data_IF_054393870012
#
_entry.id   IF_054393870012
#
_cell.length_a   1.000
_cell.length_b   1.000
_cell.length_c   1.000
_cell.angle_alpha   90.00
_cell.angle_beta   90.00
_cell.angle_gamma   90.00
#
_symmetry.space_group_name_H-M   'P 1'
#
loop_
_entity.id
_entity.type
_entity.pdbx_description
1 polymer ?
#
# COMPACT_ATOMS: atom_id res chain seq x y z
N UNK A 1 5.69 -12.55 -9.86
CA UNK A 1 5.35 -13.12 -8.56
C UNK A 1 3.96 -12.44 -7.90
N UNK A 2 3.97 -10.99 -7.38
CA UNK A 2 2.68 -10.72 -6.78
C UNK A 2 1.39 -10.72 -7.40
N UNK A 3 1.52 -10.45 -8.51
CA UNK A 3 0.17 -10.44 -9.40
C UNK A 3 -0.48 -11.94 -9.71
N UNK A 4 0.20 -12.80 -9.75
CA UNK A 4 -0.12 -14.35 -9.94
C UNK A 4 -0.28 -14.78 -8.82
N UNK A 5 0.47 -14.36 -7.56
CA UNK A 5 0.13 -15.08 -6.20
C UNK A 5 -0.19 -14.35 -5.18
N UNK A 6 0.08 -13.02 -5.07
CA UNK A 6 -0.73 -12.71 -3.33
C UNK A 6 -1.63 -11.43 -4.09
N UNK A 7 -2.16 -11.36 -5.33
CA UNK A 7 -3.40 -10.91 -6.07
C UNK A 7 -4.45 -11.56 -6.06
N UNK A 8 -4.62 -13.02 -6.05
CA UNK A 8 -5.07 -14.19 -6.07
C UNK A 8 -6.01 -13.97 -5.05
N UNK A 9 -5.07 -13.43 -3.61
CA UNK A 9 -5.69 -13.88 -2.33
C UNK A 9 -6.55 -12.72 -1.89
N UNK A 10 -6.01 -11.42 -2.52
CA UNK A 10 -6.75 -10.09 -2.35
C UNK A 10 -7.40 -9.65 -2.59
N UNK A 11 -7.26 -9.54 -4.12
CA UNK A 11 -8.54 -9.29 -4.59
C UNK A 11 -7.75 -9.69 -6.51
N UNK A 12 -9.37 -11.00 -6.67
CA UNK A 12 -8.72 -11.57 -8.21
C UNK A 12 -8.42 -11.03 -8.64
N UNK A 13 -9.30 -10.42 -9.56
CA UNK A 13 -9.58 -8.90 -10.57
C UNK A 13 -7.87 -8.58 -10.80
N UNK A 14 -6.92 -8.13 -9.63
CA UNK A 14 -5.57 -8.17 -10.44
C UNK A 14 -4.71 -9.12 -10.43
N UNK A 15 -5.19 -9.89 -10.30
CA UNK A 15 -4.83 -11.22 -10.50
C UNK A 15 -4.65 -11.70 -12.17
N UNK A 16 -5.24 -11.49 -12.97
CA UNK A 16 -5.61 -11.28 -14.40
C UNK A 16 -3.95 -10.83 -15.13
N UNK A 17 -3.42 -11.94 -15.28
CA UNK A 17 -2.04 -11.72 -15.57
C UNK A 17 -2.72 -11.52 -17.40
N UNK A 18 -3.52 -11.46 -18.00
CA UNK A 18 -4.13 -10.32 -18.98
C UNK A 18 -3.86 -8.85 -19.12
N UNK A 19 -3.87 -8.13 -18.12
CA UNK A 19 -4.09 -7.41 -17.81
C UNK A 19 -2.14 -6.36 -18.09
N UNK A 20 -2.12 -5.51 -19.12
CA UNK A 20 -1.01 -4.65 -19.48
C UNK A 20 0.07 -4.39 -18.27
N UNK A 21 0.81 -4.39 -18.31
CA UNK A 21 1.71 -4.30 -17.56
C UNK A 21 3.28 -3.31 -18.09
N UNK A 22 2.91 -1.85 -17.93
CA UNK A 22 4.08 -1.15 -17.93
C UNK A 22 4.91 -0.73 -17.35
N UNK A 23 6.75 -1.05 -17.16
CA UNK A 23 7.66 -0.93 -16.86
C UNK A 23 7.51 0.93 -15.95
N UNK A 24 7.67 0.70 -14.91
CA UNK A 24 7.77 1.99 -14.09
C UNK A 24 8.91 2.22 -13.04
N UNK A 25 9.39 3.38 -13.50
CA UNK A 25 10.24 4.01 -12.46
C UNK A 25 9.87 5.03 -11.03
N UNK A 26 10.61 4.47 -10.12
CA UNK A 26 9.66 4.81 -8.56
C UNK A 26 10.89 5.66 -7.81
N UNK A 27 10.38 6.66 -7.11
CA UNK A 27 11.30 7.59 -6.63
C UNK A 27 10.31 8.06 -5.21
N UNK A 28 11.15 8.23 -3.98
CA UNK A 28 10.57 8.80 -2.88
C UNK A 28 11.17 10.09 -1.88
N UNK A 29 10.36 10.66 -1.58
CA UNK A 29 11.15 11.91 -1.05
C UNK A 29 10.35 11.78 0.61
N UNK A 30 11.52 12.23 1.67
CA UNK A 30 10.88 12.34 3.20
C UNK A 30 10.42 10.69 3.52
N UNK A 31 10.15 10.98 4.65
CA UNK A 31 9.88 9.46 5.40
C UNK A 31 8.73 9.49 7.26
N UNK A 32 7.42 8.41 6.90
CA UNK A 32 7.17 9.14 7.80
C UNK A 32 7.88 8.83 9.63
N UNK A 33 7.47 9.38 10.48
CA UNK A 33 6.33 10.33 10.59
C UNK A 33 6.14 11.60 10.23
N UNK A 34 7.13 11.90 9.49
CA UNK A 34 6.81 12.86 8.78
C UNK A 34 6.20 12.83 7.18
N UNK A 35 6.03 13.84 6.40
CA UNK A 35 5.35 14.12 5.34
C UNK A 35 6.32 12.71 4.49
N UNK A 36 5.93 11.98 3.67
CA UNK A 36 6.71 10.90 2.68
C UNK A 36 5.97 11.27 1.31
N UNK A 37 6.08 11.41 0.15
CA UNK A 37 5.95 11.62 -1.06
C UNK A 37 6.47 10.14 -2.11
N UNK A 38 5.50 9.17 -2.22
CA UNK A 38 5.94 8.40 -3.45
C UNK A 38 5.68 9.05 -4.83
N UNK A 39 6.64 8.97 -5.69
CA UNK A 39 6.55 8.95 -7.21
C UNK A 39 6.47 7.68 -8.19
N UNK A 40 5.61 7.26 -9.28
CA UNK A 40 5.63 6.82 -9.79
C UNK A 40 5.68 7.51 -11.25
N UNK A 41 6.48 6.67 -12.15
CA UNK A 41 6.78 7.12 -13.64
C UNK A 41 6.67 5.86 -14.68
N UNK A 42 5.62 5.64 -15.47
CA UNK A 42 4.84 4.92 -16.64
C UNK A 42 5.23 5.46 -17.86
N UNK A 43 6.00 5.15 -18.30
CA UNK A 43 5.62 5.84 -20.07
C UNK A 43 5.40 7.15 -20.18
N UNK A 44 3.73 7.64 -20.18
CA UNK A 44 3.97 8.92 -20.08
C UNK A 44 2.68 9.45 -18.70
N UNK A 45 2.92 8.27 -18.42
CA UNK A 45 2.09 8.63 -16.60
C UNK A 45 2.76 8.76 -16.00
N UNK A 46 2.31 9.55 -15.06
CA UNK A 46 3.06 9.95 -13.65
C UNK A 46 2.14 9.87 -12.56
N UNK A 47 2.00 9.48 -11.17
CA UNK A 47 1.23 8.96 -10.11
C UNK A 47 2.40 9.59 -9.48
N UNK A 48 2.07 10.56 -8.43
CA UNK A 48 2.67 11.03 -7.37
C UNK A 48 1.64 11.24 -5.76
N UNK A 49 1.71 10.29 -5.01
CA UNK A 49 1.18 10.36 -3.97
C UNK A 49 2.03 10.34 -2.56
N UNK A 50 1.06 11.41 -1.70
CA UNK A 50 1.74 12.25 -0.38
C UNK A 50 1.12 11.54 0.60
N UNK A 51 1.33 11.62 1.86
CA UNK A 51 0.79 11.03 2.81
C UNK A 51 1.85 12.23 4.38
N UNK A 52 1.03 12.40 5.03
CA UNK A 52 0.93 13.71 5.82
C UNK A 52 0.48 13.08 7.36
N UNK A 53 0.87 14.01 8.13
CA UNK A 53 -0.25 14.13 9.96
C UNK A 53 -0.46 12.33 10.16
N UNK A 54 0.59 11.52 10.13
CA UNK A 54 0.74 10.02 10.62
C UNK A 54 0.23 10.15 12.19
N UNK A 55 -0.36 8.92 12.20
CA UNK A 55 -1.24 8.15 13.27
C UNK A 55 0.38 7.23 13.71
N UNK A 56 -0.52 6.91 15.34
CA UNK A 56 0.75 5.99 15.89
C UNK A 56 0.78 4.79 15.22
N UNK A 57 2.34 4.47 14.64
CA UNK A 57 2.21 3.26 13.90
C UNK A 57 2.31 2.13 13.87
N UNK A 58 1.73 1.13 13.36
CA UNK A 58 1.86 -0.37 13.92
C UNK A 58 2.47 -0.94 12.69
N UNK A 59 2.30 -2.14 13.74
CA UNK A 59 2.84 -3.73 12.47
C UNK A 59 1.89 -4.45 12.38
N UNK A 60 1.53 -4.87 11.16
CA UNK A 60 0.47 -5.90 10.81
C UNK A 60 1.47 -7.11 10.62
N UNK A 61 1.04 -7.97 11.40
CA UNK A 61 1.50 -9.52 11.39
C UNK A 61 0.24 -10.50 11.31
N UNK A 62 0.11 -11.25 10.05
CA UNK A 62 -0.66 -12.08 9.68
C UNK A 62 0.51 -13.15 9.43
N UNK A 63 0.40 -14.33 10.21
CA UNK A 63 1.09 -15.24 9.84
C UNK A 63 0.92 -16.11 8.85
N UNK A 64 1.33 -17.25 8.50
CA UNK A 64 0.94 -17.96 7.08
C UNK A 64 -0.46 -19.10 8.04
N UNK A 65 -1.56 -19.13 7.38
CA UNK A 65 -3.05 -20.19 7.58
C UNK A 65 -3.97 -18.48 8.04
N UNK A 66 -3.38 -17.26 8.84
CA UNK A 66 -4.09 -16.87 9.30
C UNK A 66 -5.43 -16.01 8.20
N UNK A 67 -6.45 -16.27 7.95
CA UNK A 67 -7.57 -16.35 7.59
C UNK A 67 -7.78 -17.25 6.41
N UNK A 68 -6.95 -18.50 6.62
CA UNK A 68 -6.30 -19.37 5.49
C UNK A 68 -5.89 -19.43 4.58
N UNK A 69 -5.11 -18.19 4.38
CA UNK A 69 -4.18 -18.23 3.63
C UNK A 69 -3.39 -18.71 3.68
N UNK A 70 -2.23 -19.23 2.48
CA UNK A 70 -1.47 -20.08 2.57
C UNK A 70 -0.17 -19.81 2.47
N UNK A 71 0.27 -18.53 3.02
CA UNK A 71 1.33 -16.88 2.75
C UNK A 71 1.24 -16.14 4.21
N UNK A 72 1.62 -15.84 4.77
CA UNK A 72 1.92 -14.33 5.94
C UNK A 72 2.49 -13.10 5.31
N UNK A 73 2.39 -11.73 6.00
CA UNK A 73 2.68 -10.39 5.43
C UNK A 73 2.69 -10.30 6.73
N UNK A 74 4.01 -9.22 7.22
CA UNK A 74 4.57 -8.14 8.17
C UNK A 74 4.55 -7.10 7.31
N UNK A 75 3.67 -5.90 7.72
CA UNK A 75 3.56 -4.64 7.37
C UNK A 75 3.79 -3.89 8.39
N UNK A 76 4.98 -2.62 8.55
CA UNK A 76 4.91 -1.35 9.29
C UNK A 76 4.05 -0.36 8.56
N UNK A 77 2.39 -0.38 9.46
CA UNK A 77 2.06 0.50 9.09
C UNK A 77 2.12 2.20 9.44
N UNK A 78 1.64 3.12 8.58
CA UNK A 78 1.73 4.35 8.89
C UNK A 78 0.04 5.45 8.48
N UNK A 79 -0.74 4.82 9.17
CA UNK A 79 -2.13 5.61 8.55
C UNK A 79 -1.91 7.18 8.36
N UNK A 80 -1.94 7.75 7.67
CA UNK A 80 -2.18 8.81 7.45
C UNK A 80 -3.12 9.75 7.61
N UNK A 81 -3.75 11.28 8.87
CA UNK A 81 -4.91 11.94 8.64
C UNK A 81 -5.22 13.19 7.55
N UNK A 82 -3.95 12.91 6.58
CA UNK A 82 -4.11 13.73 5.17
C UNK A 82 -3.18 12.92 4.04
N UNK A 83 -3.63 12.92 2.89
CA UNK A 83 -3.43 12.22 1.73
C UNK A 83 -3.25 13.22 0.42
N UNK A 84 -2.90 13.27 -0.59
CA UNK A 84 -3.18 13.68 -1.74
C UNK A 84 -2.50 12.61 -2.34
N UNK A 85 -3.51 13.01 -3.88
CA UNK A 85 -3.02 11.91 -4.88
C UNK A 85 -3.01 12.85 -6.07
N UNK A 86 -2.06 12.66 -6.95
CA UNK A 86 -1.97 13.17 -8.18
C UNK A 86 -1.65 12.83 -9.42
N UNK A 87 -2.05 12.62 -10.65
CA UNK A 87 -2.41 11.37 -11.44
C UNK A 87 -2.64 12.58 -13.09
N UNK A 88 -0.72 12.42 -13.20
CA UNK A 88 -0.73 13.04 -14.66
C UNK A 88 -0.84 14.80 -14.34
N UNK A 89 -0.46 15.22 -13.30
CA UNK A 89 -0.77 16.84 -12.93
C UNK A 89 -2.34 17.06 -12.41
N UNK A 90 -3.34 16.32 -12.28
CA UNK A 90 -4.25 16.54 -12.07
C UNK A 90 -4.56 15.35 -10.33
N UNK A 91 -5.40 16.70 -9.58
CA UNK A 91 -5.53 16.55 -8.40
C UNK A 91 -7.14 15.45 -7.82
N UNK A 92 -7.35 14.13 -8.28
CA UNK A 92 -9.10 13.86 -7.80
C UNK A 92 -9.42 14.21 -6.55
N UNK A 93 -10.45 15.04 -6.03
CA UNK A 93 -11.76 15.29 -5.31
C UNK A 93 -11.37 14.20 -4.22
N UNK A 94 -10.88 13.98 -2.95
CA UNK A 94 -11.47 13.63 -1.84
C UNK A 94 -11.30 13.37 -0.80
N UNK A 95 -11.38 12.88 0.07
CA UNK A 95 -10.84 13.29 1.43
C UNK A 95 -10.42 11.91 1.88
N UNK A 96 -9.08 12.18 3.27
CA UNK A 96 -9.21 10.74 3.98
C UNK A 96 -9.99 10.58 5.32
N UNK A 97 -10.29 9.32 5.23
CA UNK A 97 -11.78 9.36 6.58
C UNK A 97 -10.77 8.11 7.23
N UNK A 98 -11.33 8.52 8.56
CA UNK A 98 -10.86 7.87 9.77
C UNK A 98 -11.37 6.21 9.56
N UNK A 99 -10.57 5.04 10.11
CA UNK A 99 -10.93 3.62 9.91
C UNK A 99 -9.77 3.04 11.21
N UNK A 100 -10.50 1.48 11.48
CA UNK A 100 -10.22 0.85 12.49
C UNK A 100 -9.84 -0.36 11.06
N UNK A 101 -8.09 -1.05 11.71
CA UNK A 101 -7.25 -2.04 11.66
C UNK A 101 -7.41 -3.01 12.57
N UNK A 102 -8.36 -3.90 13.15
CA UNK A 102 -8.88 -4.25 14.39
C UNK A 102 -8.73 -3.62 15.30
N UNK A 103 -8.41 -3.63 16.52
CA UNK A 103 -8.37 -2.39 17.62
C UNK A 103 -7.21 -1.38 17.46
N UNK A 104 -6.62 -0.95 16.45
CA UNK A 104 -5.91 -0.19 16.27
C UNK A 104 -6.76 1.00 16.02
N UNK A 105 -5.93 2.04 15.69
CA UNK A 105 -6.28 3.35 14.99
C UNK A 105 -5.94 3.37 13.69
N UNK A 106 -6.33 3.49 12.59
CA UNK A 106 -6.14 3.56 10.74
C UNK A 106 -6.74 4.50 10.53
N UNK A 107 -6.61 4.74 9.25
CA UNK A 107 -7.26 5.82 8.26
C UNK A 107 -7.31 4.80 7.00
N UNK A 108 -8.37 5.38 5.78
CA UNK A 108 -8.67 5.61 4.51
C UNK A 108 -7.07 5.33 3.60
N UNK A 109 -5.76 6.38 4.14
CA UNK A 109 -4.46 6.43 3.53
C UNK A 109 -3.67 5.95 4.50
N UNK A 110 -3.04 4.55 4.15
CA UNK A 110 -1.96 3.60 4.96
C UNK A 110 -0.82 3.70 4.28
N UNK A 111 -0.25 4.26 4.43
CA UNK A 111 1.49 4.07 3.96
C UNK A 111 1.58 2.69 4.32
N UNK A 112 2.19 1.60 3.61
CA UNK A 112 2.88 0.00 3.83
C UNK A 112 4.55 0.28 3.89
N UNK A 113 5.28 0.65 4.78
CA UNK A 113 6.69 1.01 4.55
C UNK A 113 7.62 0.04 4.57
N UNK A 114 7.12 -1.17 5.33
CA UNK A 114 8.15 -2.16 5.08
C UNK A 114 7.05 -3.99 5.17
N UNK A 115 6.69 -3.99 3.51
CA UNK A 115 5.92 -5.36 3.44
C UNK A 115 6.63 -6.28 3.21
N UNK A 116 7.07 -7.52 4.48
CA UNK A 116 7.41 -8.90 3.89
C UNK A 116 6.34 -9.99 3.72
N UNK A 117 6.33 -10.65 3.06
CA UNK A 117 5.68 -12.00 2.44
C UNK A 117 6.43 -13.18 2.62
N UNK A 118 5.87 -13.86 3.40
CA UNK A 118 6.65 -15.36 3.85
C UNK A 118 5.60 -16.57 3.14
N UNK A 119 6.40 -17.52 3.33
CA UNK A 119 5.75 -19.05 3.41
C UNK A 119 5.81 -19.66 4.47
N UNK A 120 5.19 -20.77 5.24
CA UNK A 120 4.57 -21.51 5.93
C UNK A 120 6.96 -21.81 6.50
N UNK A 121 7.03 -22.37 7.12
CA UNK A 121 8.26 -23.09 7.73
C UNK A 121 8.22 -24.55 7.09
N UNK A 122 8.57 -25.04 6.10
CA UNK A 122 8.56 -26.54 6.07
C UNK A 122 9.22 -27.21 7.53
#
# INVERSE_FOLDING_TARGET
WLQKTIETLLYPQFADASIPVTAAQFSRAGAPPKPATETVVAGNDRIVMTWADTITPFVLNAPPGFMNRPIGVFSTFFPAKTARVELNGKTPKGQVWAEMRGDRQSSSACLAWSETWVKPRG
#
